data_IF_674261446177
#
_entry.id   IF_674261446177
#
_cell.length_a   1.000
_cell.length_b   1.000
_cell.length_c   1.000
_cell.angle_alpha   90.00
_cell.angle_beta   90.00
_cell.angle_gamma   90.00
#
_symmetry.space_group_name_H-M   'P 1'
#
loop_
_entity.id
_entity.type
_entity.pdbx_description
1 polymer ?
#
# COMPACT_ATOMS: atom_id res chain seq x y z
N UNK A 1 43.13 -55.73 -7.63
CA UNK A 1 42.31 -57.19 -8.79
C UNK A 1 41.04 -56.40 -8.81
N UNK A 2 40.70 -56.18 -10.52
CA UNK A 2 39.42 -55.81 -10.95
C UNK A 2 38.63 -55.05 -10.73
N UNK A 3 38.19 -54.17 -11.37
CA UNK A 3 37.62 -53.17 -12.17
C UNK A 3 36.13 -53.58 -11.97
N UNK A 4 34.97 -52.45 -11.67
CA UNK A 4 33.06 -52.74 -12.56
C UNK A 4 33.25 -51.46 -12.04
N UNK A 5 32.69 -50.62 -13.18
CA UNK A 5 31.71 -49.14 -13.13
C UNK A 5 30.52 -49.95 -13.84
N UNK A 6 29.26 -49.19 -12.83
CA UNK A 6 27.84 -49.46 -13.59
C UNK A 6 27.73 -48.37 -14.57
N UNK A 7 27.26 -48.94 -15.23
CA UNK A 7 26.48 -48.46 -16.35
C UNK A 7 25.98 -46.55 -16.80
N UNK A 8 26.33 -46.34 -17.52
CA UNK A 8 25.44 -44.92 -17.77
C UNK A 8 24.35 -44.84 -18.85
N UNK A 9 23.34 -45.15 -18.86
CA UNK A 9 22.49 -45.31 -19.65
C UNK A 9 22.20 -44.13 -20.61
N UNK A 10 22.81 -43.50 -21.66
CA UNK A 10 22.51 -43.11 -22.48
C UNK A 10 21.49 -42.73 -23.37
N UNK A 11 20.22 -42.47 -22.75
CA UNK A 11 19.06 -41.70 -23.85
C UNK A 11 19.00 -40.82 -24.96
N UNK A 12 19.34 -41.44 -25.98
CA UNK A 12 18.92 -40.73 -27.32
C UNK A 12 17.91 -40.21 -27.16
N UNK A 13 17.17 -38.94 -27.38
CA UNK A 13 16.38 -38.56 -27.79
C UNK A 13 15.85 -38.05 -29.02
N UNK A 14 15.70 -38.61 -30.07
CA UNK A 14 15.63 -38.50 -31.44
C UNK A 14 14.94 -36.99 -32.18
N UNK A 15 15.35 -35.92 -32.18
CA UNK A 15 15.05 -34.79 -33.20
C UNK A 15 14.23 -34.93 -34.55
N UNK A 16 12.92 -34.90 -33.62
CA UNK A 16 11.87 -34.56 -35.67
C UNK A 16 11.78 -32.87 -35.16
N UNK A 17 12.28 -32.41 -35.99
CA UNK A 17 12.73 -30.94 -36.84
C UNK A 17 11.46 -30.69 -37.65
N UNK A 18 10.27 -30.34 -36.95
CA UNK A 18 9.04 -29.88 -37.65
C UNK A 18 9.72 -28.40 -37.83
N UNK A 19 10.22 -28.00 -39.54
CA UNK A 19 10.33 -26.88 -39.70
C UNK A 19 9.31 -26.02 -40.31
N UNK A 20 8.95 -25.10 -39.44
CA UNK A 20 6.92 -24.44 -39.57
C UNK A 20 7.62 -23.32 -40.66
N UNK A 21 6.43 -23.38 -42.08
CA UNK A 21 6.70 -22.34 -42.28
C UNK A 21 6.87 -20.84 -42.29
N UNK A 22 7.33 -20.06 -42.80
CA UNK A 22 8.12 -18.64 -42.80
C UNK A 22 6.86 -18.08 -43.10
N UNK A 23 5.95 -17.28 -42.41
CA UNK A 23 5.03 -16.35 -42.86
C UNK A 23 5.47 -15.01 -42.31
N UNK A 24 6.38 -14.59 -43.50
CA UNK A 24 6.74 -12.83 -43.33
C UNK A 24 5.00 -12.04 -43.30
N UNK A 25 4.65 -11.85 -41.90
CA UNK A 25 3.71 -10.41 -42.08
C UNK A 25 3.60 -9.12 -42.47
N UNK A 26 3.54 -8.47 -43.06
CA UNK A 26 3.93 -6.90 -43.48
C UNK A 26 3.94 -5.88 -42.00
N UNK A 27 5.07 -5.49 -41.63
CA UNK A 27 4.98 -4.58 -40.84
C UNK A 27 4.06 -3.88 -41.44
N UNK A 28 3.17 -3.20 -40.68
CA UNK A 28 2.47 -2.53 -40.80
C UNK A 28 3.05 -1.23 -39.51
N UNK A 29 3.47 -0.70 -39.72
CA UNK A 29 4.28 1.03 -39.54
C UNK A 29 2.59 1.88 -38.44
N UNK A 30 2.40 1.87 -37.67
CA UNK A 30 1.15 2.85 -36.95
C UNK A 30 2.07 4.05 -36.79
N UNK A 31 2.06 5.11 -37.30
CA UNK A 31 2.70 6.65 -37.22
C UNK A 31 1.71 7.21 -35.84
N UNK A 32 2.45 7.00 -34.96
CA UNK A 32 1.54 7.47 -33.32
C UNK A 32 2.15 8.97 -33.51
N UNK A 33 1.01 10.25 -33.66
CA UNK A 33 1.16 11.28 -33.54
C UNK A 33 1.74 11.55 -32.13
N UNK A 34 2.55 12.36 -32.32
CA UNK A 34 3.09 13.19 -31.02
C UNK A 34 2.15 13.98 -30.30
N UNK A 35 2.03 13.14 -28.66
CA UNK A 35 0.89 14.07 -28.09
C UNK A 35 1.54 15.19 -27.78
N UNK A 36 1.66 16.21 -27.67
CA UNK A 36 2.21 17.45 -27.11
C UNK A 36 1.77 17.32 -25.72
N UNK A 37 2.46 17.45 -24.82
CA UNK A 37 2.34 17.80 -23.55
C UNK A 37 2.62 19.39 -23.23
N UNK A 38 1.31 20.14 -22.82
CA UNK A 38 1.39 20.78 -22.29
C UNK A 38 -0.01 21.57 -21.57
N UNK A 39 0.44 21.09 -19.99
CA UNK A 39 0.14 21.35 -18.71
C UNK A 39 0.64 22.76 -17.96
N UNK A 40 0.80 23.91 -18.54
CA UNK A 40 1.14 24.54 -17.23
C UNK A 40 -0.02 25.18 -16.84
N UNK A 41 -0.18 24.63 -15.28
CA UNK A 41 -1.85 25.09 -14.27
C UNK A 41 -0.52 26.33 -13.84
N UNK A 42 -1.32 27.35 -14.17
CA UNK A 42 -1.49 28.72 -13.95
C UNK A 42 -2.54 29.29 -12.83
N UNK A 43 -2.43 29.01 -11.68
CA UNK A 43 -2.93 29.55 -11.09
C UNK A 43 -2.68 30.96 -10.28
N UNK A 44 -3.60 32.12 -11.51
CA UNK A 44 -3.10 33.23 -11.04
C UNK A 44 -4.79 34.07 -10.44
N UNK A 45 -5.14 33.86 -9.69
CA UNK A 45 -6.38 34.63 -8.82
C UNK A 45 -6.18 35.99 -8.53
N UNK A 46 -6.44 36.36 -9.44
CA UNK A 46 -6.75 38.48 -9.25
C UNK A 46 -7.94 38.48 -9.81
N UNK A 47 -9.22 39.06 -8.99
CA UNK A 47 -10.51 39.67 -9.59
C UNK A 47 -10.34 40.81 -8.39
N UNK A 48 -9.84 41.84 -8.57
CA UNK A 48 -9.96 43.13 -8.06
C UNK A 48 -11.51 43.75 -8.76
N UNK A 49 -12.13 44.11 -7.45
CA UNK A 49 -13.24 44.53 -7.27
C UNK A 49 -12.87 45.72 -6.97
N UNK A 50 -12.36 47.11 -7.50
CA UNK A 50 -12.24 48.33 -6.96
C UNK A 50 -13.63 49.05 -6.17
N UNK A 51 -13.76 49.71 -5.51
CA UNK A 51 -14.90 50.43 -4.61
C UNK A 51 -14.90 51.14 -3.51
N UNK A 52 -14.12 52.22 -3.39
CA UNK A 52 -14.14 53.11 -2.50
C UNK A 52 -15.48 53.12 -1.66
N UNK A 53 -14.65 53.67 -0.20
CA UNK A 53 -14.71 54.94 0.35
C UNK A 53 -13.96 54.43 2.44
N UNK A 54 -13.02 54.92 2.90
CA UNK A 54 -12.46 55.12 4.15
C UNK A 54 -13.55 56.11 5.29
N UNK A 55 -12.97 55.65 6.03
CA UNK A 55 -13.62 56.96 7.46
C UNK A 55 -14.32 56.48 8.71
N UNK A 56 -13.76 56.04 9.84
CA UNK A 56 -13.92 56.18 10.81
C UNK A 56 -13.70 55.16 12.34
N UNK A 57 -12.65 55.40 12.90
CA UNK A 57 -12.56 55.01 14.21
C UNK A 57 -13.48 54.59 15.42
N UNK A 58 -13.42 53.30 16.13
CA UNK A 58 -13.39 53.19 17.48
C UNK A 58 -12.47 52.31 18.05
N UNK A 59 -11.21 52.53 18.82
CA UNK A 59 -11.09 52.09 19.99
C UNK A 59 -11.10 50.91 20.71
N UNK A 60 -10.34 49.81 21.14
CA UNK A 60 -9.67 48.89 22.20
C UNK A 60 -11.17 48.54 23.54
N UNK A 61 -11.35 47.47 23.35
CA UNK A 61 -12.05 47.05 24.82
C UNK A 61 -11.09 45.37 24.62
N UNK A 62 -10.20 45.44 25.30
CA UNK A 62 -10.00 44.50 25.79
C UNK A 62 -10.80 43.63 26.71
N UNK A 63 -11.10 42.23 26.38
CA UNK A 63 -11.91 41.62 27.27
C UNK A 63 -11.15 39.95 26.72
N UNK A 64 -10.65 39.60 27.76
CA UNK A 64 -10.72 38.12 28.42
C UNK A 64 -10.65 37.03 27.56
N UNK A 65 -9.71 36.08 27.27
CA UNK A 65 -9.59 34.53 27.57
C UNK A 65 -9.61 33.92 25.82
N UNK A 66 -8.77 33.11 25.29
CA UNK A 66 -8.68 32.24 24.96
C UNK A 66 -9.31 30.65 25.24
N UNK A 67 -11.15 30.55 25.49
CA UNK A 67 -11.42 29.61 25.61
C UNK A 67 -11.18 28.49 24.69
N UNK A 68 -10.46 27.46 24.98
CA UNK A 68 -11.45 26.45 24.99
C UNK A 68 -10.99 25.70 23.29
N UNK A 69 -10.51 24.56 22.81
CA UNK A 69 -10.13 24.19 21.49
C UNK A 69 -11.73 23.21 21.82
N UNK A 70 -13.06 23.51 21.62
CA UNK A 70 -13.94 22.62 22.18
C UNK A 70 -13.54 21.19 20.61
N UNK A 71 -13.26 20.23 21.55
CA UNK A 71 -12.96 19.14 21.31
C UNK A 71 -14.61 18.42 20.19
N UNK A 72 -14.02 18.95 18.99
CA UNK A 72 -15.61 18.19 18.18
C UNK A 72 -16.32 16.84 18.98
N UNK A 73 -17.30 16.68 19.62
CA UNK A 73 -18.34 15.93 20.50
C UNK A 73 -18.54 14.79 18.87
N UNK A 74 -17.48 13.49 19.62
CA UNK A 74 -17.75 12.98 18.51
C UNK A 74 -19.16 12.58 18.90
N UNK A 75 -19.91 12.24 17.66
CA UNK A 75 -21.02 11.75 16.65
C UNK A 75 -21.47 10.74 18.07
N UNK A 76 -22.16 11.60 18.98
CA UNK A 76 -23.09 10.27 19.80
C UNK A 76 -23.76 9.58 18.80
N UNK A 77 -23.35 7.76 18.94
CA UNK A 77 -24.15 7.20 17.78
C UNK A 77 -25.19 6.30 19.07
N UNK A 78 -26.17 7.10 19.31
CA UNK A 78 -27.35 6.57 20.75
C UNK A 78 -27.31 5.20 19.56
N UNK A 79 -26.88 3.90 20.33
CA UNK A 79 -27.48 2.64 20.07
C UNK A 79 -28.85 2.15 21.11
N UNK A 80 -28.98 1.22 20.85
CA UNK A 80 -30.27 0.80 21.94
C UNK A 80 -29.18 -0.57 22.34
N UNK A 81 -29.51 -0.74 23.99
CA UNK A 81 -28.59 -1.23 25.07
C UNK A 81 -27.63 -1.80 24.25
N UNK A 82 -26.37 -1.33 24.67
CA UNK A 82 -25.62 -1.87 24.78
C UNK A 82 -24.15 -1.64 23.36
N UNK A 83 -23.72 -0.52 23.32
CA UNK A 83 -22.87 -0.71 21.98
C UNK A 83 -21.27 -1.24 22.38
N UNK A 84 -21.42 -2.33 21.56
CA UNK A 84 -20.00 -3.35 21.52
C UNK A 84 -18.93 -2.51 20.86
N UNK A 85 -17.28 -2.34 20.82
CA UNK A 85 -16.64 -2.13 19.54
C UNK A 85 -16.86 -3.05 18.65
N UNK A 86 -16.65 -2.56 17.32
CA UNK A 86 -16.68 -3.81 15.75
C UNK A 86 -15.05 -3.53 15.94
N UNK A 87 -14.86 -4.70 15.50
CA UNK A 87 -13.38 -5.20 14.64
C UNK A 87 -13.12 -4.96 13.44
N UNK A 88 -12.41 -4.01 13.12
CA UNK A 88 -11.96 -3.60 11.61
C UNK A 88 -11.48 -5.22 10.72
N UNK A 89 -12.67 -5.53 9.88
CA UNK A 89 -12.51 -7.34 9.55
C UNK A 89 -11.68 -6.98 7.96
N UNK A 90 -11.18 -5.84 7.79
CA UNK A 90 -10.21 -6.01 6.32
C UNK A 90 -8.58 -5.95 7.05
N UNK A 91 -8.23 -4.97 8.65
CA UNK A 91 -7.07 -5.61 9.11
C UNK A 91 -7.01 -6.56 10.00
N UNK A 92 -7.94 -7.37 10.44
CA UNK A 92 -8.32 -8.42 10.83
C UNK A 92 -7.77 -9.58 9.49
N UNK A 93 -8.10 -9.63 8.56
CA UNK A 93 -7.58 -10.37 7.02
C UNK A 93 -5.87 -10.66 6.75
N UNK A 94 -5.70 -9.01 7.67
CA UNK A 94 -3.71 -8.91 7.17
C UNK A 94 -3.07 -9.02 8.09
N UNK A 95 -3.47 -8.73 9.55
CA UNK A 95 -2.61 -8.73 10.65
C UNK A 95 -3.02 -10.33 11.87
N UNK A 96 -2.01 -10.92 11.85
CA UNK A 96 -2.26 -12.04 13.10
C UNK A 96 -1.25 -11.70 13.77
N UNK A 97 -1.34 -12.48 15.18
CA UNK A 97 -0.74 -12.79 16.19
C UNK A 97 0.28 -14.07 16.67
N UNK A 98 1.33 -13.96 16.66
CA UNK A 98 2.02 -15.38 17.13
C UNK A 98 1.72 -15.22 18.44
N UNK A 99 2.16 -16.70 19.02
CA UNK A 99 1.80 -17.83 20.33
C UNK A 99 2.92 -16.62 21.39
N UNK A 100 3.82 -15.98 21.18
CA UNK A 100 4.24 -14.93 21.91
C UNK A 100 3.37 -13.58 21.93
N UNK A 101 2.67 -13.35 21.34
CA UNK A 101 2.02 -11.89 20.90
C UNK A 101 2.44 -11.12 20.13
N UNK A 102 3.30 -11.73 19.35
CA UNK A 102 3.69 -10.34 18.49
C UNK A 102 3.04 -10.25 16.81
N UNK A 103 2.73 -8.62 16.54
CA UNK A 103 1.63 -9.03 15.30
C UNK A 103 2.81 -8.86 13.88
N UNK A 104 2.02 -10.13 13.24
CA UNK A 104 2.79 -10.37 11.92
C UNK A 104 2.08 -9.98 11.15
N UNK A 105 2.98 -9.79 9.66
CA UNK A 105 2.48 -9.56 8.37
C UNK A 105 3.01 -10.25 7.34
N UNK A 106 2.49 -10.39 6.26
CA UNK A 106 3.03 -10.44 4.70
C UNK A 106 3.94 -9.33 4.21
N UNK A 107 5.08 -9.32 3.84
CA UNK A 107 5.05 -8.49 2.70
C UNK A 107 4.76 -8.56 1.45
N UNK A 108 4.49 -7.37 0.54
CA UNK A 108 3.95 -6.74 -0.40
C UNK A 108 4.85 -7.02 -1.47
N UNK A 109 3.99 -6.92 -2.52
CA UNK A 109 4.97 -6.99 -4.04
C UNK A 109 5.35 -8.76 -4.77
N UNK A 110 4.34 -9.78 -3.96
CA UNK A 110 4.90 -11.13 -4.45
C UNK A 110 3.62 -11.95 -5.47
N UNK A 111 2.49 -10.77 -6.08
CA UNK A 111 1.29 -11.34 -6.37
C UNK A 111 2.24 -11.42 -8.25
N UNK A 112 1.89 -10.35 -8.68
CA UNK A 112 2.33 -10.58 -10.18
C UNK A 112 3.95 -9.91 -10.56
N UNK A 113 4.52 -9.94 -11.70
CA UNK A 113 5.85 -9.67 -12.58
C UNK A 113 6.83 -10.30 -11.68
N UNK A 114 6.68 -11.21 -11.60
CA UNK A 114 7.99 -11.53 -10.72
C UNK A 114 8.98 -12.69 -11.81
N UNK A 115 8.96 -12.82 -13.00
CA UNK A 115 10.01 -13.10 -13.86
C UNK A 115 11.12 -11.68 -13.45
N UNK A 116 10.29 -10.57 -13.42
CA UNK A 116 11.90 -9.82 -13.51
C UNK A 116 12.84 -10.06 -12.03
N UNK A 117 11.86 -9.99 -10.97
CA UNK A 117 12.46 -10.35 -9.80
C UNK A 117 13.54 -11.46 -9.45
N UNK A 118 14.44 -11.00 -8.77
CA UNK A 118 15.48 -12.11 -8.63
C UNK A 118 15.23 -13.12 -7.51
N UNK A 119 15.45 -14.31 -7.63
CA UNK A 119 15.06 -15.38 -6.73
C UNK A 119 15.34 -14.70 -5.28
N UNK A 120 16.67 -14.50 -4.57
CA UNK A 120 16.69 -13.42 -3.40
C UNK A 120 15.71 -12.52 -3.11
N UNK A 121 14.85 -11.79 -3.41
CA UNK A 121 14.01 -10.90 -3.45
C UNK A 121 12.70 -12.11 -3.76
N UNK A 122 12.74 -12.51 -4.28
CA UNK A 122 11.00 -13.45 -4.22
C UNK A 122 11.04 -14.30 -3.08
N UNK A 123 12.31 -15.10 -2.36
CA UNK A 123 12.51 -15.32 -1.16
C UNK A 123 12.37 -14.40 0.14
N UNK A 124 12.79 -13.19 0.23
CA UNK A 124 11.94 -12.27 1.29
C UNK A 124 10.77 -11.43 1.07
N UNK A 125 10.12 -11.94 -0.05
CA UNK A 125 9.00 -11.44 -0.34
C UNK A 125 8.46 -12.45 0.53
N UNK A 126 8.09 -13.42 0.50
CA UNK A 126 7.31 -14.65 1.09
C UNK A 126 7.39 -14.96 2.54
N UNK A 127 9.04 -14.28 3.37
CA UNK A 127 8.67 -14.69 4.53
C UNK A 127 7.96 -13.88 5.95
N UNK A 128 6.92 -14.27 6.24
CA UNK A 128 6.49 -12.99 7.72
C UNK A 128 7.28 -12.59 8.74
N UNK A 129 6.95 -10.74 8.57
CA UNK A 129 7.65 -10.44 9.29
C UNK A 129 6.34 -9.52 10.60
N UNK A 130 7.10 -9.08 11.20
CA UNK A 130 6.87 -8.41 12.56
C UNK A 130 6.04 -6.86 11.86
N UNK A 131 5.40 -6.48 12.42
CA UNK A 131 4.81 -4.71 11.69
C UNK A 131 5.78 -4.18 12.75
N UNK A 132 5.94 -3.12 12.13
CA UNK A 132 6.64 -1.62 12.74
C UNK A 132 5.68 -1.21 13.86
N UNK A 133 7.28 -0.51 14.21
CA UNK A 133 6.74 -0.17 16.00
C UNK A 133 5.93 1.44 15.51
N UNK A 134 5.83 1.81 14.78
CA UNK A 134 4.86 3.26 14.71
C UNK A 134 3.40 2.71 14.02
N UNK A 135 3.29 1.63 13.58
CA UNK A 135 1.97 1.24 13.02
C UNK A 135 1.06 0.42 14.00
N UNK A 136 1.91 0.11 15.46
CA UNK A 136 1.22 -0.81 15.89
C UNK A 136 -0.21 -0.07 17.12
N UNK A 137 -0.14 1.40 16.81
CA UNK A 137 -1.05 1.92 18.12
C UNK A 137 -2.41 1.87 17.02
N UNK A 138 -2.58 2.10 15.45
CA UNK A 138 -3.09 2.12 14.53
C UNK A 138 -3.71 0.79 13.74
N UNK A 139 -3.17 -0.49 14.39
CA UNK A 139 -3.69 -1.83 14.01
C UNK A 139 -4.46 -2.20 15.68
N UNK A 140 -3.74 -1.87 16.58
CA UNK A 140 -4.18 -2.22 17.85
C UNK A 140 -5.62 -1.89 18.14
N UNK A 141 -5.46 -0.70 17.87
CA UNK A 141 -7.08 0.71 17.61
C UNK A 141 -7.77 -0.02 16.71
N UNK A 142 -7.85 -0.41 15.68
CA UNK A 142 -8.85 -1.49 14.45
C UNK A 142 -8.91 -2.58 15.23
N UNK A 143 -7.98 -3.21 15.75
CA UNK A 143 -8.57 -4.49 16.43
C UNK A 143 -8.71 -4.51 17.51
N UNK A 144 -9.70 -4.21 18.52
CA UNK A 144 -9.83 -3.88 19.75
C UNK A 144 -10.22 -5.25 20.57
N UNK A 145 -10.62 -6.74 19.97
CA UNK A 145 -10.32 -7.53 20.58
C UNK A 145 -8.82 -8.55 20.69
N UNK A 146 -8.34 -8.11 19.49
CA UNK A 146 -6.99 -8.83 19.67
C UNK A 146 -5.98 -8.89 20.96
N UNK A 147 -5.40 -10.13 21.41
CA UNK A 147 -4.09 -9.99 22.43
C UNK A 147 -2.96 -9.84 21.76
N UNK A 148 -2.38 -9.33 21.98
CA UNK A 148 -0.98 -8.40 21.67
C UNK A 148 0.27 -8.00 23.05
N UNK A 149 1.15 -8.44 23.25
CA UNK A 149 2.09 -8.05 23.89
C UNK A 149 3.03 -7.26 23.27
N UNK A 150 3.16 -5.67 23.87
CA UNK A 150 3.91 -5.25 23.40
C UNK A 150 5.76 -5.19 23.91
N UNK A 151 5.63 -5.91 25.05
CA UNK A 151 6.60 -6.30 25.00
C UNK A 151 7.63 -7.29 24.60
N UNK A 152 7.09 -8.28 24.06
CA UNK A 152 8.08 -9.50 23.38
C UNK A 152 8.65 -8.26 22.16
N UNK A 153 9.61 -7.66 21.73
CA UNK A 153 10.58 -7.52 21.19
C UNK A 153 12.17 -8.04 21.49
#
# INVERSE_FOLDING_TARGET
>A
MASSPISRTTTMVFSLGIKGPQQHHPVRTVHLSPFAKKTSLSLSSTCSISGFTPVVLNRLSTVASPSQISNPQFLTIVCAKGYKMKTHKASAKRFRVSGSGKIMRRRAGKQHLLAKKNTKRKLRLSKMVQVDQSDYNNVIGALPYLKVNRKAN
#
